data_IF_418384551117
#
_entry.id   IF_418384551117
#
_cell.length_a   1.000
_cell.length_b   1.000
_cell.length_c   1.000
_cell.angle_alpha   90.00
_cell.angle_beta   90.00
_cell.angle_gamma   90.00
#
_symmetry.space_group_name_H-M   'P 1'
#
loop_
_entity.id
_entity.type
_entity.pdbx_description
1 polymer ?
#
# COMPACT_ATOMS: atom_id res chain seq x y z
N UNK A 1 6.82 26.31 10.67
CA UNK A 1 6.08 24.97 10.36
C UNK A 1 6.78 23.95 9.35
N UNK A 2 7.88 23.42 10.13
CA UNK A 2 9.19 22.20 9.50
C UNK A 2 8.14 21.49 8.64
N UNK A 3 8.03 21.05 7.08
CA UNK A 3 7.81 20.43 6.54
C UNK A 3 8.13 18.84 6.67
N UNK A 4 7.37 18.19 7.18
CA UNK A 4 7.88 16.59 7.32
C UNK A 4 8.26 16.40 5.91
N UNK A 5 9.01 15.02 5.68
CA UNK A 5 9.55 14.70 4.39
C UNK A 5 7.97 13.61 4.14
N UNK A 6 7.08 14.47 4.04
CA UNK A 6 5.93 13.04 3.41
C UNK A 6 5.34 13.64 2.38
N UNK A 7 5.61 12.96 1.40
CA UNK A 7 4.61 13.29 -0.03
C UNK A 7 3.44 12.36 -0.11
N UNK A 8 2.00 13.73 -0.36
CA UNK A 8 0.80 12.60 -0.18
C UNK A 8 0.58 12.63 -1.79
N UNK A 9 0.16 11.25 -2.33
CA UNK A 9 0.20 10.76 -3.51
C UNK A 9 -1.36 10.89 -3.91
N UNK A 10 -2.00 11.80 -4.77
CA UNK A 10 -3.29 12.07 -5.07
C UNK A 10 -4.07 10.75 -5.40
N UNK A 11 -5.05 10.33 -5.14
CA UNK A 11 -6.09 9.51 -5.46
C UNK A 11 -7.35 9.62 -7.13
N UNK A 12 -6.64 9.63 -7.64
CA UNK A 12 -6.81 10.16 -9.40
C UNK A 12 -7.62 9.10 -9.51
N UNK A 13 -8.31 8.82 -10.62
CA UNK A 13 -9.44 7.68 -11.59
C UNK A 13 -8.96 6.76 -11.85
N UNK A 14 -7.23 6.85 -12.27
CA UNK A 14 -6.31 5.48 -12.85
C UNK A 14 -5.80 4.78 -11.16
N UNK A 15 -5.61 5.76 -10.07
CA UNK A 15 -5.59 5.01 -8.78
C UNK A 15 -6.33 4.53 -8.44
N UNK A 16 -7.69 5.07 -8.09
CA UNK A 16 -8.89 4.54 -7.45
C UNK A 16 -9.22 3.15 -8.30
N UNK A 17 -9.16 3.25 -9.64
CA UNK A 17 -9.36 1.64 -10.78
C UNK A 17 -8.72 0.88 -10.28
N UNK A 18 -7.39 0.61 -10.15
CA UNK A 18 -6.06 0.35 -10.21
C UNK A 18 -5.94 -0.59 -8.94
N UNK A 19 -6.31 0.11 -7.63
CA UNK A 19 -6.74 -0.18 -6.71
C UNK A 19 -8.64 -1.20 -6.16
N UNK A 20 -9.14 -0.90 -7.26
CA UNK A 20 -10.02 -1.37 -7.27
C UNK A 20 -10.29 -3.09 -8.21
N UNK A 21 -9.22 -2.74 -8.92
CA UNK A 21 -8.59 -4.01 -9.74
C UNK A 21 -7.90 -4.92 -8.58
N UNK A 22 -7.39 -4.82 -7.70
CA UNK A 22 -6.01 -5.23 -6.45
C UNK A 22 -7.25 -5.50 -5.40
N UNK A 23 -8.19 -4.91 -5.54
CA UNK A 23 -9.12 -5.58 -4.23
C UNK A 23 -10.22 -6.52 -4.61
N UNK A 24 -10.53 -6.49 -5.91
CA UNK A 24 -11.26 -7.29 -6.72
C UNK A 24 -10.66 -9.11 -6.77
N UNK A 25 -8.86 -9.07 -6.84
CA UNK A 25 -8.29 -10.01 -7.05
C UNK A 25 -7.77 -10.63 -5.94
N UNK A 26 -7.54 -10.19 -5.33
CA UNK A 26 -7.09 -10.16 -3.16
C UNK A 26 -7.72 -9.95 -2.29
N UNK A 27 -7.86 -10.89 -1.55
CA UNK A 27 -8.79 -10.89 -0.63
C UNK A 27 -8.24 -9.27 0.72
N UNK A 28 -8.28 -8.30 0.36
CA UNK A 28 -7.68 -7.18 1.43
C UNK A 28 -8.69 -6.60 1.55
N UNK A 29 -8.24 -5.47 2.14
CA UNK A 29 -9.33 -4.06 2.26
C UNK A 29 -9.21 -3.01 1.15
N UNK A 30 -10.36 -2.28 0.82
CA UNK A 30 -9.74 -1.38 -0.27
C UNK A 30 -8.65 -0.48 -0.13
N UNK A 31 -8.39 0.36 1.56
CA UNK A 31 -7.35 1.03 1.74
C UNK A 31 -6.19 0.21 1.23
N UNK A 32 -6.39 -0.58 1.70
CA UNK A 32 -4.90 -1.53 1.71
C UNK A 32 -4.13 -1.86 0.21
N UNK A 33 -5.23 -2.02 -0.80
CA UNK A 33 -5.18 -1.75 -1.98
C UNK A 33 -4.61 -0.76 -2.70
N UNK A 34 -5.15 0.55 -1.80
CA UNK A 34 -4.62 2.14 -2.51
C UNK A 34 -3.04 2.23 -1.90
N UNK A 35 -2.54 1.27 -0.42
CA UNK A 35 -1.07 1.13 -0.17
C UNK A 35 -0.43 0.34 -1.36
N UNK A 36 -0.99 -0.79 -1.78
CA UNK A 36 -0.15 -1.91 -2.84
C UNK A 36 -0.13 -1.08 -4.16
N UNK A 37 -1.18 -0.08 -5.05
CA UNK A 37 -1.05 0.70 -5.74
C UNK A 37 0.10 1.59 -5.56
N UNK A 38 0.27 2.58 -4.25
CA UNK A 38 1.14 3.73 -4.21
C UNK A 38 2.48 2.80 -4.42
N UNK A 39 2.89 1.67 -3.48
CA UNK A 39 3.86 1.36 -3.58
C UNK A 39 4.47 1.03 -4.97
N UNK A 40 3.60 0.56 -6.05
CA UNK A 40 3.80 -0.16 -7.52
C UNK A 40 4.25 1.29 -8.15
N UNK A 41 3.43 2.52 -8.12
CA UNK A 41 4.00 3.54 -8.54
C UNK A 41 5.00 4.36 -8.29
N UNK A 42 5.53 4.30 -7.41
CA UNK A 42 6.93 4.61 -6.66
C UNK A 42 8.06 3.74 -6.52
N UNK A 43 7.80 2.43 -7.00
CA UNK A 43 8.68 1.43 -6.88
C UNK A 43 9.34 1.36 -5.12
N UNK A 44 8.13 1.54 -3.93
CA UNK A 44 8.43 1.46 -2.91
C UNK A 44 8.58 0.00 -2.29
N UNK A 45 8.67 0.19 -1.19
CA UNK A 45 8.58 -0.90 0.11
C UNK A 45 7.39 -0.22 0.83
N UNK A 46 6.59 -1.05 1.06
CA UNK A 46 5.41 -1.07 2.07
C UNK A 46 5.87 -1.36 3.50
N UNK A 47 5.81 -0.42 4.35
CA UNK A 47 6.17 -0.69 5.67
C UNK A 47 4.91 -0.92 6.50
N UNK A 48 4.51 -2.31 6.71
CA UNK A 48 3.12 -2.75 8.12
C UNK A 48 3.59 -3.56 9.16
N UNK A 49 2.92 -3.68 9.92
CA UNK A 49 2.63 -4.43 10.86
C UNK A 49 1.04 -5.34 10.47
N UNK A 50 0.16 -5.09 10.07
CA UNK A 50 -0.60 -5.91 9.56
C UNK A 50 -0.85 -6.77 8.50
N UNK A 51 -1.40 -8.28 8.81
CA UNK A 51 -1.22 -9.51 8.36
C UNK A 51 -1.80 -9.92 6.98
N UNK A 52 -2.93 -8.88 6.37
CA UNK A 52 -3.65 -8.69 5.48
C UNK A 52 -2.78 -8.27 4.02
N UNK A 53 -1.70 -7.92 4.85
CA UNK A 53 -0.60 -7.57 3.55
C UNK A 53 0.00 -9.26 3.07
N UNK A 54 0.23 -10.05 3.70
CA UNK A 54 0.56 -11.47 3.28
C UNK A 54 -0.37 -11.54 1.61
N UNK A 55 -1.17 -11.56 2.11
CA UNK A 55 -2.12 -11.42 0.30
C UNK A 55 -1.36 -10.86 -0.99
N UNK A 56 -0.18 -9.58 -0.84
CA UNK A 56 0.27 -9.17 -2.09
C UNK A 56 1.60 -8.75 -1.90
N UNK A 57 2.23 -9.58 -1.18
CA UNK A 57 3.50 -10.05 -0.97
C UNK A 57 3.82 -10.39 -2.51
N UNK A 58 3.15 -10.73 -3.37
CA UNK A 58 3.61 -11.16 -4.87
C UNK A 58 3.66 -9.65 -5.74
N UNK A 59 2.95 -8.86 -5.22
CA UNK A 59 2.80 -7.69 -5.83
C UNK A 59 3.35 -6.28 -5.42
N UNK A 60 4.45 -6.44 -4.86
CA UNK A 60 5.12 -5.18 -3.62
C UNK A 60 5.83 -5.73 -3.03
N UNK A 61 7.06 -4.61 -2.75
CA UNK A 61 7.88 -5.57 -2.03
C UNK A 61 7.51 -4.93 0.09
N UNK A 62 7.69 -5.71 0.81
CA UNK A 62 7.12 -5.39 2.28
C UNK A 62 8.08 -6.04 3.31
N UNK A 63 8.20 -4.28 4.18
CA UNK A 63 8.67 -4.85 5.33
C UNK A 63 8.38 -4.55 6.83
N UNK A 64 8.19 -5.74 7.40
CA UNK A 64 7.12 -6.08 8.31
C UNK A 64 8.46 -5.29 9.92
N UNK A 65 6.92 -4.65 10.06
CA UNK A 65 7.23 -3.72 11.77
C UNK A 65 7.04 -4.89 12.69
N UNK A 66 8.34 -4.61 13.68
CA UNK A 66 8.32 -5.35 14.86
C UNK A 66 7.41 -4.80 16.06
N UNK A 67 6.52 -5.89 16.62
CA UNK A 67 6.25 -5.21 17.60
C UNK A 67 6.92 -5.01 18.68
N UNK A 68 6.50 -3.62 19.23
CA UNK A 68 7.11 -3.27 20.27
C UNK A 68 7.05 -3.91 21.24
N UNK A 69 8.25 -4.81 22.11
CA UNK A 69 8.12 -5.62 23.51
C UNK A 69 7.60 -4.61 24.84
#
# INVERSE_FOLDING_TARGET
MQSLPIEILPADNQTVLAAAHIKANHPISYADAFVVVAAQKINGTIMTGDPEFEEVTKLAKIEWLKKRK
#
